data_IF_086019467056
#
_entry.id   IF_086019467056
#
_cell.length_a   1.000
_cell.length_b   1.000
_cell.length_c   1.000
_cell.angle_alpha   90.00
_cell.angle_beta   90.00
_cell.angle_gamma   90.00
#
_symmetry.space_group_name_H-M   'P 1'
#
loop_
_entity.id
_entity.type
_entity.pdbx_description
1 polymer ?
#
# COMPACT_ATOMS: atom_id res chain seq x y z
N UNK A 1 -1.58 -49.16 -41.75
CA UNK A 1 -2.03 -48.62 -40.42
C UNK A 1 -1.06 -47.93 -39.69
N UNK A 2 -1.57 -46.46 -39.23
CA UNK A 2 -0.66 -45.56 -38.62
C UNK A 2 -1.48 -44.96 -37.67
N UNK A 3 -2.37 -44.83 -37.51
CA UNK A 3 -2.87 -44.10 -36.76
C UNK A 3 -3.14 -44.22 -35.00
N UNK A 4 -2.88 -45.41 -34.28
CA UNK A 4 -2.27 -45.33 -33.36
C UNK A 4 -0.88 -44.79 -32.59
N UNK A 5 0.04 -44.40 -33.35
CA UNK A 5 0.78 -43.74 -32.55
C UNK A 5 0.81 -42.47 -32.33
N UNK A 6 -0.05 -41.64 -33.37
CA UNK A 6 -0.42 -40.51 -33.17
C UNK A 6 -1.30 -39.77 -32.13
N UNK A 7 -2.12 -40.68 -31.51
CA UNK A 7 -3.13 -40.92 -30.22
C UNK A 7 -2.45 -40.95 -29.27
N UNK A 8 -1.56 -42.03 -29.07
CA UNK A 8 -0.40 -41.78 -28.31
C UNK A 8 -0.05 -40.51 -27.43
N UNK A 9 0.93 -40.37 -28.39
CA UNK A 9 1.70 -39.53 -28.19
C UNK A 9 0.99 -37.90 -28.07
N UNK A 10 0.11 -37.49 -28.77
CA UNK A 10 -0.90 -36.51 -27.96
C UNK A 10 -1.45 -36.73 -27.02
N UNK A 11 -1.70 -38.05 -26.32
CA UNK A 11 -2.27 -38.36 -24.85
C UNK A 11 -1.08 -38.33 -24.51
N UNK A 12 0.13 -38.45 -24.62
CA UNK A 12 1.62 -37.86 -23.57
C UNK A 12 1.55 -36.26 -23.55
N UNK A 13 1.36 -35.85 -24.85
CA UNK A 13 1.69 -34.57 -24.80
C UNK A 13 0.30 -33.76 -23.66
N UNK A 14 -0.78 -33.93 -24.05
CA UNK A 14 -1.84 -33.32 -22.95
C UNK A 14 -1.36 -33.82 -21.81
N UNK A 15 -1.03 -34.77 -21.46
CA UNK A 15 -0.88 -34.98 -20.00
C UNK A 15 0.35 -34.48 -19.45
N UNK A 16 1.66 -34.30 -20.09
CA UNK A 16 2.80 -33.62 -19.78
C UNK A 16 2.40 -32.28 -19.71
N UNK A 17 1.53 -31.75 -20.35
CA UNK A 17 1.12 -30.33 -20.41
C UNK A 17 0.12 -29.52 -19.31
N UNK A 18 -0.84 -30.69 -18.79
CA UNK A 18 -1.84 -30.51 -17.34
C UNK A 18 -0.80 -31.09 -15.97
N UNK A 19 0.48 -31.55 -16.28
CA UNK A 19 1.18 -31.83 -14.68
C UNK A 19 1.89 -30.60 -15.40
N UNK A 20 2.40 -30.05 -16.12
CA UNK A 20 3.69 -28.94 -16.14
C UNK A 20 1.98 -27.43 -15.71
N UNK A 21 0.80 -27.49 -16.14
CA UNK A 21 -0.29 -26.16 -15.63
C UNK A 21 -0.13 -26.17 -14.26
N UNK A 22 0.40 -27.22 -13.40
CA UNK A 22 -0.33 -27.48 -12.32
C UNK A 22 1.44 -26.94 -11.23
N UNK A 23 2.18 -27.00 -11.84
CA UNK A 23 3.63 -26.68 -11.04
C UNK A 23 3.41 -25.33 -11.31
N UNK A 24 2.92 -24.60 -11.97
CA UNK A 24 2.89 -23.07 -11.81
C UNK A 24 2.49 -22.70 -10.05
N UNK A 25 3.58 -22.94 -8.81
CA UNK A 25 3.59 -22.47 -7.60
C UNK A 25 3.32 -20.93 -7.59
N UNK A 26 2.77 -20.37 -7.06
CA UNK A 26 2.95 -18.86 -6.98
C UNK A 26 4.13 -18.84 -6.00
N UNK A 27 5.46 -17.99 -6.24
CA UNK A 27 6.54 -18.07 -5.50
C UNK A 27 5.46 -17.18 -3.98
N UNK A 28 5.20 -18.01 -3.50
CA UNK A 28 5.31 -17.62 -1.99
C UNK A 28 6.34 -17.89 -1.24
N UNK A 29 7.60 -17.35 -1.18
CA UNK A 29 8.97 -17.06 -0.74
C UNK A 29 9.19 -16.84 0.80
N UNK A 30 7.66 -17.34 1.60
CA UNK A 30 8.04 -17.63 2.85
C UNK A 30 6.96 -18.01 3.31
N UNK A 31 7.26 -19.54 4.07
CA UNK A 31 6.93 -20.21 4.89
C UNK A 31 6.61 -20.13 5.95
N UNK A 32 7.27 -18.90 6.49
CA UNK A 32 6.64 -18.03 7.50
C UNK A 32 5.26 -17.24 7.23
N UNK A 33 4.28 -18.18 8.12
CA UNK A 33 3.24 -16.80 8.47
C UNK A 33 3.00 -16.52 9.67
N UNK A 34 3.29 -15.17 9.43
CA UNK A 34 3.27 -14.42 10.95
C UNK A 34 1.83 -14.29 11.45
N UNK A 35 1.67 -14.67 12.86
CA UNK A 35 0.93 -13.94 13.36
C UNK A 35 -0.23 -12.94 13.06
N UNK A 36 -1.18 -12.75 12.82
CA UNK A 36 -2.53 -12.01 12.47
C UNK A 36 -1.57 -10.94 13.01
N UNK A 37 -1.44 -9.45 12.69
CA UNK A 37 -1.06 -8.35 13.16
C UNK A 37 -2.18 -7.84 14.18
N UNK A 38 -1.70 -7.78 15.68
CA UNK A 38 -2.61 -7.60 16.30
C UNK A 38 -2.59 -5.72 16.47
N UNK A 39 -3.19 -5.03 16.33
CA UNK A 39 -2.99 -3.76 16.44
C UNK A 39 -4.02 -2.99 17.87
N UNK A 40 -3.92 -3.73 18.97
CA UNK A 40 -4.64 -3.00 19.80
C UNK A 40 -4.06 -1.45 20.28
N UNK A 41 -5.31 -0.48 20.02
CA UNK A 41 -4.83 0.81 20.63
C UNK A 41 -4.21 0.61 21.92
N UNK A 42 -3.20 1.42 22.19
CA UNK A 42 -2.59 1.52 23.63
C UNK A 42 -3.27 2.74 24.15
N UNK A 43 -4.55 3.01 24.52
CA UNK A 43 -5.18 4.26 25.65
C UNK A 43 -4.69 5.40 25.46
N UNK A 44 -3.26 6.11 24.72
CA UNK A 44 -3.14 7.08 24.38
C UNK A 44 -3.95 8.45 24.07
N UNK A 45 -3.30 9.48 23.94
CA UNK A 45 -3.85 10.72 23.57
C UNK A 45 -3.86 10.96 22.35
N UNK A 46 -4.89 11.17 21.55
CA UNK A 46 -4.95 11.12 20.11
C UNK A 46 -4.64 12.52 19.76
N UNK A 47 -4.18 12.95 19.15
CA UNK A 47 -3.92 14.68 18.43
C UNK A 47 -5.31 14.69 17.25
N UNK A 48 -6.31 15.53 17.69
CA UNK A 48 -7.15 15.85 17.01
C UNK A 48 -7.38 17.06 16.59
N UNK A 49 -8.39 17.44 15.65
CA UNK A 49 -7.72 19.24 15.22
C UNK A 49 -7.07 19.37 14.26
N UNK A 50 -7.17 20.92 14.62
CA UNK A 50 -5.96 21.47 13.75
C UNK A 50 -5.02 21.84 14.54
N UNK A 51 -3.79 20.55 14.12
CA UNK A 51 -2.95 21.06 14.97
C UNK A 51 -1.62 21.39 14.04
N UNK A 52 -0.81 22.41 14.13
CA UNK A 52 0.11 23.47 13.66
C UNK A 52 1.23 22.58 13.74
N UNK A 53 1.72 22.40 12.49
CA UNK A 53 3.09 21.24 12.71
C UNK A 53 4.07 22.64 12.01
N UNK A 54 4.99 22.32 12.63
CA UNK A 54 6.48 23.33 12.57
C UNK A 54 7.51 22.12 12.29
N UNK A 55 8.25 22.82 11.21
CA UNK A 55 9.48 21.45 10.79
C UNK A 55 10.67 22.43 11.00
N UNK A 56 11.50 21.86 11.52
CA UNK A 56 12.99 22.41 12.09
C UNK A 56 14.38 21.62 11.89
N UNK A 57 14.85 22.42 10.51
CA UNK A 57 15.59 21.44 9.87
C UNK A 57 16.99 21.74 10.33
N UNK A 58 17.67 21.04 10.79
CA UNK A 58 19.08 20.86 11.22
C UNK A 58 20.28 20.55 10.33
N UNK A 59 20.87 21.53 10.44
CA UNK A 59 22.57 21.24 9.15
C UNK A 59 22.18 21.62 7.71
N UNK A 60 22.96 21.65 6.69
CA UNK A 60 22.56 21.35 5.62
C UNK A 60 21.52 21.10 4.38
N UNK A 61 20.44 21.82 4.45
CA UNK A 61 18.90 21.29 3.54
C UNK A 61 19.31 21.91 2.54
N UNK A 62 19.56 22.01 0.99
CA UNK A 62 19.24 23.27 0.25
C UNK A 62 17.13 23.41 0.38
N UNK A 63 16.93 24.67 -0.57
CA UNK A 63 16.14 24.42 -0.28
C UNK A 63 15.19 23.81 -1.15
N UNK A 64 15.23 23.06 -2.25
CA UNK A 64 14.73 22.00 -2.88
C UNK A 64 14.29 20.83 -2.03
N UNK A 65 15.40 20.45 -1.05
CA UNK A 65 14.75 19.38 -0.03
C UNK A 65 13.64 19.90 0.71
N UNK A 66 13.66 20.93 1.36
CA UNK A 66 12.99 21.31 1.92
C UNK A 66 11.71 21.43 1.57
N UNK A 67 11.64 21.89 0.64
CA UNK A 67 10.03 22.34 -0.44
C UNK A 67 9.38 20.78 -0.88
N UNK A 68 10.65 19.65 -1.14
CA UNK A 68 9.54 18.16 -0.68
C UNK A 68 8.82 17.73 0.47
N UNK A 69 9.50 18.24 1.15
CA UNK A 69 8.91 17.95 2.91
C UNK A 69 7.93 19.01 3.18
N UNK A 70 7.86 19.91 3.10
CA UNK A 70 7.30 21.02 2.99
C UNK A 70 5.77 20.23 2.13
N UNK A 71 6.10 20.36 1.22
CA UNK A 71 4.90 19.53 0.05
C UNK A 71 3.94 18.20 0.13
N UNK A 72 5.04 17.42 0.90
CA UNK A 72 4.45 16.43 1.21
C UNK A 72 3.42 16.14 2.53
N UNK A 73 3.67 17.29 3.80
CA UNK A 73 2.81 17.81 4.96
C UNK A 73 2.15 18.27 4.55
N UNK A 74 2.02 19.23 3.25
CA UNK A 74 0.82 20.52 3.13
C UNK A 74 -0.56 18.89 2.00
N UNK A 75 0.44 17.98 1.75
CA UNK A 75 -0.53 17.34 1.22
C UNK A 75 -1.40 16.31 1.86
N UNK A 76 -1.12 16.24 2.70
CA UNK A 76 -1.82 15.28 4.29
C UNK A 76 -3.06 15.83 4.30
N UNK A 77 -3.51 17.20 4.33
CA UNK A 77 -4.89 17.78 4.09
C UNK A 77 -5.66 17.58 3.09
N UNK A 78 -6.89 17.45 2.92
CA UNK A 78 -7.54 17.18 1.40
C UNK A 78 -7.81 19.14 1.32
N UNK A 79 -7.34 19.88 0.59
CA UNK A 79 -7.86 20.90 0.27
C UNK A 79 -9.10 20.61 -0.34
N UNK A 80 -10.05 21.87 0.31
CA UNK A 80 -11.64 21.49 -0.33
C UNK A 80 -12.22 21.17 -1.51
N UNK A 81 -12.38 20.04 -1.84
CA UNK A 81 -12.52 19.46 -3.03
C UNK A 81 -11.89 19.98 -3.54
N UNK A 82 -10.66 19.14 -4.31
CA UNK A 82 -10.03 19.02 -5.80
C UNK A 82 -10.57 18.12 -6.34
N UNK A 83 -12.19 18.58 -7.09
CA UNK A 83 -12.74 18.32 -7.73
C UNK A 83 -11.69 18.22 -9.10
N UNK A 84 -10.94 16.80 -8.96
CA UNK A 84 -10.73 16.17 -10.22
C UNK A 84 -11.79 15.81 -11.13
N UNK A 85 -12.19 16.60 -11.81
CA UNK A 85 -13.19 16.33 -12.67
C UNK A 85 -13.05 15.03 -13.27
N UNK A 86 -14.00 13.99 -13.03
CA UNK A 86 -13.71 13.29 -13.03
C UNK A 86 -15.03 13.41 -14.06
N UNK A 87 -15.00 14.13 -15.28
CA UNK A 87 -15.97 13.65 -16.43
C UNK A 87 -16.41 12.42 -16.67
N UNK A 88 -17.32 12.18 -16.21
CA UNK A 88 -18.09 10.85 -16.21
C UNK A 88 -17.92 10.20 -17.94
N UNK A 89 -17.14 9.51 -18.68
CA UNK A 89 -16.76 8.99 -19.74
C UNK A 89 -15.85 9.73 -20.18
N UNK A 90 -14.53 10.37 -19.27
CA UNK A 90 -13.47 10.36 -20.09
C UNK A 90 -12.61 9.35 -20.03
N UNK A 91 -12.21 8.73 -22.31
CA UNK A 91 -11.46 7.47 -21.52
C UNK A 91 -9.54 7.99 -21.38
N UNK A 92 -9.77 7.66 -20.65
CA UNK A 92 -8.07 7.74 -19.66
C UNK A 92 -8.07 6.41 -18.43
N UNK A 93 -6.76 6.59 -17.95
CA UNK A 93 -6.25 5.79 -16.76
C UNK A 93 -6.76 6.43 -15.41
N UNK A 94 -7.94 5.76 -14.55
CA UNK A 94 -7.73 6.40 -13.58
C UNK A 94 -6.68 6.93 -12.94
N UNK A 95 -6.67 8.30 -12.05
CA UNK A 95 -5.80 9.18 -11.68
C UNK A 95 -5.17 8.66 -10.70
N UNK A 96 -3.68 8.96 -10.47
CA UNK A 96 -2.87 8.61 -9.31
C UNK A 96 -3.60 8.74 -8.08
N UNK A 97 -3.73 7.78 -6.97
CA UNK A 97 -3.94 7.74 -5.67
C UNK A 97 -3.15 8.89 -5.08
N UNK A 98 -3.64 9.86 -4.23
CA UNK A 98 -2.84 10.92 -3.40
C UNK A 98 -2.32 10.70 -1.54
N UNK A 99 -1.77 11.81 -1.58
CA UNK A 99 -1.07 12.13 -0.20
C UNK A 99 -2.64 11.53 0.90
N UNK A 100 -3.16 12.38 0.58
CA UNK A 100 -4.57 13.15 1.20
C UNK A 100 -5.41 11.92 1.31
N UNK A 101 -5.57 11.19 -0.07
CA UNK A 101 -6.22 9.99 0.22
C UNK A 101 -5.94 8.63 1.20
N UNK A 102 -4.22 8.18 0.98
CA UNK A 102 -3.08 7.80 1.69
C UNK A 102 -3.45 7.87 3.54
N UNK A 103 -3.40 9.32 3.58
CA UNK A 103 -3.36 9.61 4.88
C UNK A 103 -4.76 9.54 5.36
N UNK A 104 -5.83 9.47 4.80
CA UNK A 104 -7.23 9.54 5.32
C UNK A 104 -7.48 8.01 5.66
N UNK A 105 -6.78 7.42 5.57
CA UNK A 105 -6.81 5.98 6.28
C UNK A 105 -6.18 5.87 7.63
N UNK A 106 -5.15 6.83 8.06
CA UNK A 106 -4.90 7.07 9.44
C UNK A 106 -5.71 7.83 10.24
N UNK A 107 -6.69 8.89 9.38
CA UNK A 107 -7.70 9.65 9.96
C UNK A 107 -8.94 8.39 10.42
N UNK A 108 -9.09 7.54 9.83
CA UNK A 108 -9.99 6.06 9.91
C UNK A 108 -9.39 5.71 11.67
N UNK A 109 -8.29 5.21 12.17
CA UNK A 109 -7.36 4.50 12.95
C UNK A 109 -7.96 5.84 14.11
N UNK A 110 -7.40 6.92 13.92
CA UNK A 110 -8.08 8.16 14.84
C UNK A 110 -9.20 8.12 14.97
N UNK A 111 -10.84 8.38 14.18
CA UNK A 111 -12.15 8.36 14.35
C UNK A 111 -12.61 6.75 15.57
N UNK A 112 -11.68 5.60 15.14
CA UNK A 112 -11.40 4.21 15.90
C UNK A 112 -11.25 4.30 17.06
N UNK A 113 -9.94 5.08 17.94
CA UNK A 113 -9.60 5.13 18.71
C UNK A 113 -10.41 6.12 19.55
N UNK A 114 -11.13 7.04 19.18
CA UNK A 114 -11.76 8.23 19.88
C UNK A 114 -13.57 7.83 19.78
N UNK A 115 -13.84 6.97 19.93
CA UNK A 115 -14.81 6.08 19.96
C UNK A 115 -15.66 5.84 20.92
N UNK A 116 -14.60 5.24 22.10
CA UNK A 116 -14.57 5.04 23.03
C UNK A 116 -13.93 3.48 23.25
N UNK A 117 -12.79 3.48 23.76
CA UNK A 117 -11.47 2.32 24.13
C UNK A 117 -12.51 1.48 24.51
N UNK A 118 -12.36 0.55 24.29
CA UNK A 118 -13.48 -0.65 24.44
C UNK A 118 -14.02 -1.99 23.69
N UNK A 119 -12.78 -2.64 23.10
CA UNK A 119 -13.08 -3.70 22.89
C UNK A 119 -13.34 -3.57 20.77
N UNK A 120 -12.22 -4.57 20.14
CA UNK A 120 -12.60 -4.74 18.85
C UNK A 120 -10.97 -5.07 17.95
N UNK A 121 -9.90 -5.16 18.66
CA UNK A 121 -8.93 -5.30 17.69
C UNK A 121 -8.06 -6.96 18.54
N UNK A 122 -8.63 -8.07 18.84
CA UNK A 122 -8.10 -9.18 19.42
C UNK A 122 -7.72 -10.24 18.19
N UNK A 123 -6.60 -10.09 17.58
CA UNK A 123 -5.85 -11.38 17.14
C UNK A 123 -4.32 -11.05 17.24
N UNK A 124 -3.75 -11.27 17.95
CA UNK A 124 -2.11 -11.18 17.66
C UNK A 124 -1.61 -10.38 19.27
N UNK A 125 -0.85 -10.46 19.55
CA UNK A 125 -0.03 -10.67 21.12
C UNK A 125 0.07 -8.94 21.43
N UNK A 126 -0.61 -8.94 22.64
CA UNK A 126 -0.99 -7.47 23.54
C UNK A 126 1.00 -7.02 23.46
N UNK A 127 1.36 -8.07 23.99
CA UNK A 127 3.13 -8.01 24.58
C UNK A 127 3.96 -7.16 23.44
N UNK A 128 3.72 -7.53 22.00
CA UNK A 128 4.68 -6.91 20.75
C UNK A 128 3.72 -6.07 19.61
N UNK A 129 3.24 -4.79 20.37
CA UNK A 129 1.95 -4.32 19.19
C UNK A 129 3.02 -3.90 18.04
N UNK A 130 2.31 -3.80 16.93
CA UNK A 130 2.74 -3.70 15.31
C UNK A 130 2.39 -2.49 15.43
N UNK A 131 2.87 -1.48 14.44
CA UNK A 131 2.46 -0.23 13.78
C UNK A 131 1.69 0.21 12.68
N UNK A 132 0.96 0.80 12.26
CA UNK A 132 0.12 0.16 11.50
C UNK A 132 0.40 0.67 9.88
N UNK A 133 1.27 0.66 10.03
CA UNK A 133 2.45 0.69 8.55
C UNK A 133 3.29 -0.50 8.87
N UNK A 134 3.93 -0.86 9.95
CA UNK A 134 5.09 -1.92 10.36
C UNK A 134 4.42 -3.81 10.08
N UNK A 135 3.01 -3.17 10.05
CA UNK A 135 1.96 -4.78 9.42
C UNK A 135 2.36 -5.07 8.47
N UNK A 136 2.38 -4.00 7.59
CA UNK A 136 2.91 -4.84 6.14
C UNK A 136 4.02 -3.78 5.46
N UNK A 137 5.28 -4.86 6.25
CA UNK A 137 6.43 -4.43 5.75
C UNK A 137 6.94 -4.61 4.18
N UNK A 138 7.63 -3.39 3.07
CA UNK A 138 7.74 -3.97 2.18
C UNK A 138 6.62 -3.18 1.32
N UNK A 139 4.93 -3.60 1.36
CA UNK A 139 4.33 -3.29 0.89
C UNK A 139 3.72 -1.80 0.22
N UNK A 140 4.27 -1.86 -0.86
CA UNK A 140 3.93 -0.72 -1.95
C UNK A 140 3.53 -0.44 -3.18
N UNK A 141 3.19 -1.57 -3.57
CA UNK A 141 2.69 -2.10 -4.83
C UNK A 141 2.09 -3.62 -4.84
N UNK A 142 0.94 -3.76 -5.94
CA UNK A 142 0.45 -5.43 -5.90
C UNK A 142 1.93 -6.04 -6.23
N UNK A 143 1.48 -7.46 -5.82
CA UNK A 143 2.63 -8.16 -5.68
C UNK A 143 4.11 -7.93 -4.65
N UNK A 144 3.80 -7.14 -3.94
CA UNK A 144 5.33 -6.97 -3.20
C UNK A 144 5.73 -8.10 -2.38
N UNK A 145 7.51 -8.16 -2.36
CA UNK A 145 8.09 -9.43 -2.08
C UNK A 145 9.21 -9.09 -1.19
N UNK A 146 9.63 -9.33 -0.49
CA UNK A 146 11.33 -9.13 0.23
C UNK A 146 12.17 -8.79 -1.06
N UNK A 147 12.71 -7.23 -1.16
CA UNK A 147 13.67 -6.91 -2.20
C UNK A 147 12.59 -6.61 -3.78
N UNK A 148 11.48 -6.29 -3.89
CA UNK A 148 10.82 -6.11 -4.79
C UNK A 148 9.04 -5.18 -3.99
N UNK A 149 8.90 -3.88 -4.13
CA UNK A 149 8.34 -3.20 -3.98
C UNK A 149 6.40 -3.37 -4.03
N UNK A 150 6.87 -4.30 -4.93
CA UNK A 150 5.58 -4.55 -5.88
C UNK A 150 4.99 -3.78 -7.01
N UNK A 151 3.84 -3.72 -8.06
CA UNK A 151 3.66 -3.02 -9.34
C UNK A 151 3.28 -1.26 -8.93
N UNK A 152 4.26 -0.83 -8.81
CA UNK A 152 4.22 1.05 -8.30
C UNK A 152 4.40 1.46 -9.64
N UNK A 153 3.99 2.56 -10.12
CA UNK A 153 4.13 3.83 -10.68
C UNK A 153 6.00 4.20 -11.16
N UNK A 154 6.33 4.40 -12.40
CA UNK A 154 7.95 4.95 -12.48
C UNK A 154 7.97 6.22 -13.28
N UNK A 155 8.39 7.28 -12.52
CA UNK A 155 8.67 8.77 -12.94
C UNK A 155 9.37 7.96 -14.07
N UNK A 156 9.16 8.99 -15.57
CA UNK A 156 10.01 8.56 -16.76
C UNK A 156 10.68 9.74 -17.09
N UNK A 157 10.87 10.64 -16.19
CA UNK A 157 12.30 11.39 -16.34
C UNK A 157 13.43 10.86 -15.42
N UNK A 158 13.05 10.29 -13.89
CA UNK A 158 14.15 9.55 -13.14
C UNK A 158 14.00 8.29 -12.88
N UNK A 159 13.29 7.28 -13.43
CA UNK A 159 13.18 6.18 -13.38
C UNK A 159 12.35 5.71 -12.02
N UNK A 160 12.33 6.73 -11.30
CA UNK A 160 11.81 6.42 -9.61
C UNK A 160 10.28 6.03 -9.56
N UNK A 161 10.50 4.88 -8.32
CA UNK A 161 8.73 4.62 -8.14
C UNK A 161 8.40 5.16 -7.37
N UNK A 162 7.14 5.04 -7.72
CA UNK A 162 5.99 6.15 -6.77
C UNK A 162 4.36 5.27 -6.89
N UNK A 163 3.71 5.53 -5.59
CA UNK A 163 2.51 5.14 -5.61
C UNK A 163 1.28 5.90 -5.08
N UNK A 164 1.93 7.48 -5.28
CA UNK A 164 1.02 8.39 -4.76
C UNK A 164 1.41 9.99 -5.48
N UNK A 165 0.75 10.78 -5.49
CA UNK A 165 1.00 11.86 -5.71
C UNK A 165 0.59 13.42 -4.91
N UNK A 166 1.22 14.22 -4.29
CA UNK A 166 1.15 14.79 -3.95
C UNK A 166 0.85 15.96 -4.10
N UNK A 167 0.65 17.46 -3.53
CA UNK A 167 0.85 19.15 -4.17
C UNK A 167 1.55 19.21 -4.91
N UNK A 168 1.38 19.88 -6.01
CA UNK A 168 2.60 20.81 -6.80
C UNK A 168 2.68 19.69 -7.59
N UNK A 169 2.21 18.30 -7.87
CA UNK A 169 2.23 17.19 -8.65
C UNK A 169 3.49 16.06 -8.44
N UNK A 170 3.74 16.44 -6.71
CA UNK A 170 5.37 15.69 -6.40
C UNK A 170 5.32 14.71 -5.99
N UNK A 171 5.49 13.33 -6.55
CA UNK A 171 5.34 11.68 -6.76
C UNK A 171 6.18 11.22 -5.29
N UNK A 172 5.25 10.37 -4.70
CA UNK A 172 6.19 9.74 -3.61
C UNK A 172 5.65 8.08 -3.40
N UNK A 173 6.14 7.96 -2.51
CA UNK A 173 6.76 6.44 -2.38
C UNK A 173 6.07 6.13 -0.82
N UNK A 174 4.46 5.81 -0.53
CA UNK A 174 4.44 5.50 1.16
C UNK A 174 4.02 3.75 0.77
N UNK A 175 4.27 3.78 1.99
CA UNK A 175 3.87 2.26 2.86
C UNK A 175 2.29 2.22 2.54
N UNK A 176 2.30 0.59 2.39
CA UNK A 176 0.65 0.23 2.69
C UNK A 176 0.79 0.89 4.06
N UNK A 177 -0.57 0.28 4.30
CA UNK A 177 -1.31 0.78 5.19
C UNK A 177 -2.27 -0.20 5.75
N UNK A 178 -2.26 -1.02 7.18
CA UNK A 178 -2.99 -2.06 7.52
C UNK A 178 -4.92 -1.36 7.38
N UNK A 179 -5.78 -2.14 6.65
CA UNK A 179 -7.05 -1.63 7.05
C UNK A 179 -7.34 -1.73 8.22
N UNK A 180 -7.91 -0.77 8.93
CA UNK A 180 -8.38 -1.28 10.23
C UNK A 180 -9.82 -1.82 10.33
N UNK A 181 -10.78 -2.22 9.32
CA UNK A 181 -11.98 -3.10 9.29
C UNK A 181 -11.52 -4.52 8.75
N UNK A 182 -10.68 -4.97 7.80
CA UNK A 182 -10.60 -6.27 7.71
C UNK A 182 -8.63 -7.17 7.47
N UNK A 183 -7.96 -6.02 8.71
CA UNK A 183 -6.28 -6.44 8.38
C UNK A 183 -5.81 -6.67 7.69
N UNK A 184 -6.11 -6.57 6.22
CA UNK A 184 -5.53 -6.28 4.87
C UNK A 184 -4.59 -5.75 4.34
N UNK A 185 -3.60 -5.48 4.09
CA UNK A 185 -2.72 -4.44 3.71
C UNK A 185 -3.17 -3.12 2.48
N UNK A 186 -3.44 -1.76 2.80
CA UNK A 186 -4.14 -0.93 1.98
C UNK A 186 -2.74 -0.45 0.89
N UNK A 187 -3.22 -0.93 -0.75
CA UNK A 187 -2.21 -0.66 -1.35
C UNK A 187 -2.70 0.90 -2.32
N UNK A 188 -2.24 1.39 -2.39
CA UNK A 188 -2.18 2.36 -3.05
C UNK A 188 -2.29 2.53 -4.40
N UNK A 189 -3.14 2.15 -5.11
CA UNK A 189 -2.75 2.18 -6.76
C UNK A 189 -4.12 2.94 -7.69
#
# INVERSE_FOLDING_TARGET
MPRSHHLLAAAVAAVVVVVMGWSARPCEASLYQPPPPAMAYHDGAVLEGAVPVSVLYYGAFPPHHRAVVADFLMSLSPRGRDHQPHTFGAPGPAPPPTVARWWGTVERYVRKAGRGGGAGVARGDAAAPVEVAGACPGVYGRGAYPGYPGAVRVDAATGAGYNVVGRNGRRYLVPALVDPDNYSCLIMT
#
